data_IF_715444850982
#
_entry.id   IF_715444850982
#
_cell.length_a   1.000
_cell.length_b   1.000
_cell.length_c   1.000
_cell.angle_alpha   90.00
_cell.angle_beta   90.00
_cell.angle_gamma   90.00
#
_symmetry.space_group_name_H-M   'P 1'
#
loop_
_entity.id
_entity.type
_entity.pdbx_description
1 polymer ?
#
# COMPACT_ATOMS: atom_id res chain seq x y z
N UNK A 1 3.40 -13.62 3.69
CA UNK A 1 4.53 -12.17 4.36
C UNK A 1 3.48 -12.46 5.79
N UNK A 2 4.99 -11.59 6.65
CA UNK A 2 4.13 -10.86 7.95
C UNK A 2 4.28 -9.54 7.76
N UNK A 3 4.06 -9.05 9.16
CA UNK A 3 4.10 -7.82 9.55
C UNK A 3 5.70 -7.36 9.13
N UNK A 4 6.65 -7.93 9.92
CA UNK A 4 7.84 -7.54 9.48
C UNK A 4 8.82 -7.66 7.98
N UNK A 5 8.19 -8.23 7.67
CA UNK A 5 8.95 -8.52 6.03
C UNK A 5 8.37 -7.46 5.32
N UNK A 6 6.95 -7.39 5.40
CA UNK A 6 6.24 -6.50 4.97
C UNK A 6 6.85 -5.09 4.94
N UNK A 7 7.13 -4.54 6.05
CA UNK A 7 8.20 -3.10 6.75
C UNK A 7 9.01 -2.67 6.10
N UNK A 8 9.72 -4.41 6.00
CA UNK A 8 10.93 -4.28 5.66
C UNK A 8 11.20 -3.71 4.67
N UNK A 9 9.95 -4.47 3.64
CA UNK A 9 9.93 -4.29 1.96
C UNK A 9 9.69 -2.88 2.00
N UNK A 10 8.65 -1.65 2.30
CA UNK A 10 7.99 -0.98 2.23
C UNK A 10 9.40 -0.13 2.63
N UNK A 11 10.22 -0.19 3.17
CA UNK A 11 11.25 0.70 3.50
C UNK A 11 12.72 0.77 2.36
N UNK A 12 12.28 -0.70 2.03
CA UNK A 12 13.63 -0.67 1.07
C UNK A 12 13.37 0.34 -0.50
N UNK A 13 12.12 0.98 -0.32
CA UNK A 13 11.84 1.69 -1.58
C UNK A 13 11.72 3.13 -1.34
N UNK A 14 12.87 3.58 -2.29
CA UNK A 14 13.34 4.73 -2.13
C UNK A 14 12.50 5.93 -1.37
N UNK A 15 13.60 6.92 -1.05
CA UNK A 15 12.43 8.02 0.41
C UNK A 15 11.24 7.51 0.90
N UNK A 16 11.37 6.23 1.04
CA UNK A 16 10.34 5.82 2.25
C UNK A 16 10.33 6.09 3.29
N UNK A 17 9.09 6.47 4.47
CA UNK A 17 8.80 7.28 5.52
C UNK A 17 7.93 5.69 6.00
N UNK A 18 7.73 5.37 7.31
CA UNK A 18 6.46 5.18 8.29
C UNK A 18 6.32 5.98 9.33
N UNK A 19 5.20 6.25 9.73
CA UNK A 19 4.54 6.62 10.93
C UNK A 19 3.22 6.46 11.23
N UNK A 20 3.03 6.83 12.39
CA UNK A 20 1.41 6.29 12.97
C UNK A 20 0.53 7.74 13.62
N UNK A 21 -0.31 8.59 12.13
CA UNK A 21 -0.52 9.78 12.28
C UNK A 21 -1.95 9.73 12.72
N UNK A 22 -2.48 8.37 12.87
CA UNK A 22 -3.88 8.08 13.19
C UNK A 22 -4.01 7.16 14.25
N UNK A 23 -3.12 7.04 15.16
CA UNK A 23 -3.19 6.23 17.00
C UNK A 23 -2.15 5.53 16.52
N UNK A 24 -2.47 4.82 17.55
CA UNK A 24 -1.70 3.00 17.70
C UNK A 24 -2.12 1.85 16.64
N UNK A 25 -3.40 2.23 15.93
CA UNK A 25 -3.90 1.27 15.15
C UNK A 25 -3.27 0.93 14.25
N UNK A 26 -3.26 2.16 13.39
CA UNK A 26 -1.96 2.22 11.75
C UNK A 26 -1.14 2.40 11.54
N UNK A 27 -0.41 1.82 11.19
CA UNK A 27 0.86 2.08 10.21
C UNK A 27 0.76 2.27 8.87
N UNK A 28 1.17 3.57 8.60
CA UNK A 28 1.44 4.52 7.29
C UNK A 28 2.77 4.49 6.75
N UNK A 29 3.03 4.22 5.32
CA UNK A 29 3.90 4.02 5.09
C UNK A 29 3.61 5.31 3.61
N UNK A 30 5.01 6.23 3.96
CA UNK A 30 4.46 7.41 2.80
C UNK A 30 5.78 7.73 1.96
N UNK A 31 5.85 8.42 0.70
CA UNK A 31 6.91 9.03 -0.43
C UNK A 31 6.09 10.63 -0.28
N UNK A 32 7.03 11.24 -0.07
CA UNK A 32 6.34 12.56 0.10
C UNK A 32 5.59 13.02 0.61
N UNK A 33 5.56 12.60 2.03
CA UNK A 33 4.68 13.01 2.79
C UNK A 33 3.40 12.12 2.30
N UNK A 34 2.68 11.69 1.06
CA UNK A 34 1.63 11.03 0.23
C UNK A 34 1.91 9.58 0.95
N UNK A 35 0.90 9.00 1.58
CA UNK A 35 0.83 7.44 1.93
C UNK A 35 0.43 6.44 0.64
N UNK A 36 1.36 5.55 0.91
CA UNK A 36 1.22 4.42 -0.57
C UNK A 36 0.52 3.05 0.36
N UNK A 37 0.99 3.23 1.41
CA UNK A 37 0.68 1.95 2.48
C UNK A 37 -0.18 2.06 3.82
N UNK A 38 -1.56 1.57 4.16
CA UNK A 38 -2.01 2.04 5.15
C UNK A 38 -2.29 0.34 6.12
N UNK A 39 -2.04 -0.08 7.17
CA UNK A 39 -1.79 -0.97 7.87
C UNK A 39 -1.98 -1.11 8.31
N UNK A 40 -3.47 -1.55 8.80
CA UNK A 40 -4.53 -2.04 10.08
C UNK A 40 -3.78 -2.67 11.10
N UNK A 41 -3.44 -2.11 12.04
CA UNK A 41 -2.80 -3.22 13.38
C UNK A 41 -3.63 -4.27 14.27
N UNK A 42 -4.87 -3.47 14.60
CA UNK A 42 -5.88 -4.22 15.27
C UNK A 42 -6.64 -5.04 14.61
N UNK A 43 -7.10 -5.35 13.23
CA UNK A 43 -7.52 -6.02 12.38
C UNK A 43 -6.74 -7.80 12.65
N UNK A 44 -7.84 -8.44 12.50
CA UNK A 44 -7.50 -10.27 12.41
C UNK A 44 -8.12 -10.79 11.36
N UNK A 45 -7.79 -11.43 10.16
CA UNK A 45 -6.71 -11.10 9.91
C UNK A 45 -5.69 -10.24 9.40
N UNK A 46 -4.71 -9.70 9.47
CA UNK A 46 -3.81 -8.56 8.99
C UNK A 46 -4.32 -8.34 7.57
N UNK A 47 -4.32 -6.97 7.75
CA UNK A 47 -4.75 -6.14 6.54
C UNK A 47 -3.95 -5.15 5.44
N UNK A 48 -3.60 -4.70 4.55
CA UNK A 48 -3.25 -3.55 4.29
C UNK A 48 -3.52 -2.99 2.87
N UNK A 49 -4.18 -2.08 3.02
CA UNK A 49 -4.80 -1.14 1.74
C UNK A 49 -3.65 -0.10 0.93
N UNK A 50 -3.65 -0.63 -0.11
CA UNK A 50 -2.62 -0.27 -1.27
C UNK A 50 -3.49 0.30 -2.54
N UNK A 51 -2.75 1.71 -2.62
CA UNK A 51 -3.34 2.29 -3.92
C UNK A 51 -2.89 1.33 -5.17
N UNK A 52 -3.62 1.63 -6.42
CA UNK A 52 -3.72 0.60 -7.34
C UNK A 52 -4.54 1.33 -8.56
N UNK A 53 -4.05 0.95 -10.09
CA UNK A 53 -5.08 1.21 -10.90
C UNK A 53 -6.11 0.77 -11.11
N UNK A 54 -7.06 1.94 -11.73
CA UNK A 54 -8.70 1.30 -11.03
C UNK A 54 -8.70 0.07 -11.74
N UNK A 55 -8.49 -0.36 -13.00
CA UNK A 55 -8.50 -1.45 -13.97
C UNK A 55 -7.83 -2.96 -13.41
N UNK A 56 -6.78 -2.33 -13.07
CA UNK A 56 -5.89 -3.74 -12.14
C UNK A 56 -6.53 -4.07 -10.60
N UNK A 57 -7.35 -3.12 -9.88
CA UNK A 57 -7.70 -3.21 -8.58
C UNK A 57 -9.32 -4.29 -8.98
N UNK A 58 -9.63 -3.87 -10.05
CA UNK A 58 -11.10 -5.16 -10.33
C UNK A 58 -10.80 -5.95 -10.67
N UNK A 59 -9.74 -5.89 -11.13
CA UNK A 59 -9.08 -7.27 -11.64
C UNK A 59 -8.74 -8.55 -10.61
N UNK A 60 -7.91 -7.44 -9.76
CA UNK A 60 -7.01 -8.19 -9.02
C UNK A 60 -8.14 -8.95 -7.48
N UNK A 61 -9.84 -7.41 -7.85
CA UNK A 61 -10.63 -8.00 -6.90
C UNK A 61 -12.06 -9.30 -7.31
N UNK A 62 -11.24 -9.34 -8.80
CA UNK A 62 -12.14 -10.97 -9.52
C UNK A 62 -11.73 -12.08 -8.82
N UNK A 63 -10.00 -11.70 -9.25
CA UNK A 63 -9.53 -13.23 -8.86
C UNK A 63 -9.01 -13.59 -7.68
N UNK A 64 -9.48 -12.59 -6.57
CA UNK A 64 -8.96 -12.87 -5.18
C UNK A 64 -10.01 -12.41 -4.49
N UNK A 65 -11.16 -12.88 -4.67
CA UNK A 65 -12.61 -12.08 -3.99
C UNK A 65 -12.53 -12.19 -2.59
N UNK A 66 -11.82 -13.25 -1.74
CA UNK A 66 -11.64 -13.01 -0.49
C UNK A 66 -10.86 -12.74 0.41
N UNK A 67 -9.79 -12.45 -0.22
CA UNK A 67 -8.67 -11.90 -0.08
C UNK A 67 -8.04 -10.38 -0.38
N UNK A 68 -8.97 -9.50 -1.57
CA UNK A 68 -8.69 -8.71 -1.72
C UNK A 68 -9.98 -8.13 -2.23
N UNK A 69 -10.28 -6.70 -1.44
CA UNK A 69 -11.41 -6.19 -1.71
C UNK A 69 -11.33 -4.92 -1.61
N UNK A 70 -12.69 -3.89 -2.19
CA UNK A 70 -12.34 -2.29 -2.54
C UNK A 70 -11.74 -1.65 -0.95
N UNK A 71 -10.77 -0.58 -1.04
CA UNK A 71 -10.25 -0.10 0.31
C UNK A 71 -11.48 0.15 1.29
N UNK A 72 -11.48 0.15 2.61
CA UNK A 72 -11.83 0.16 3.58
C UNK A 72 -11.87 1.86 4.20
N UNK A 73 -12.87 2.71 4.12
CA UNK A 73 -12.63 3.96 4.47
C UNK A 73 -11.90 4.86 3.32
N UNK A 74 -11.48 4.18 2.50
CA UNK A 74 -10.85 5.15 1.39
C UNK A 74 -11.55 4.90 -0.08
N UNK A 75 -10.68 5.23 -0.95
CA UNK A 75 -11.39 5.68 -2.22
C UNK A 75 -11.60 4.31 -2.88
N UNK A 76 -12.42 4.04 -3.20
CA UNK A 76 -12.86 2.53 -3.86
C UNK A 76 -11.76 2.15 -5.32
N UNK A 77 -12.41 3.34 -5.81
CA UNK A 77 -11.50 2.74 -6.74
C UNK A 77 -10.05 2.91 -6.92
N UNK A 78 -9.66 3.66 -6.18
CA UNK A 78 -8.30 3.77 -6.28
C UNK A 78 -7.14 2.65 -5.52
N UNK A 79 -7.91 1.70 -4.18
CA UNK A 79 -7.23 1.61 -3.13
C UNK A 79 -8.25 -0.19 -3.14
N UNK A 80 -7.19 -1.13 -2.47
CA UNK A 80 -7.91 -2.10 -2.51
C UNK A 80 -7.12 -2.18 -0.92
N UNK A 81 -7.87 -3.28 -0.17
CA UNK A 81 -7.73 -3.87 0.86
C UNK A 81 -7.34 -5.05 0.85
N UNK A 82 -6.09 -5.50 0.91
CA UNK A 82 -5.18 -7.09 1.13
C UNK A 82 -5.26 -7.87 2.25
N UNK A 83 -5.56 -9.11 2.50
CA UNK A 83 -5.00 -9.90 3.22
C UNK A 83 -3.90 -10.25 3.37
N UNK A 84 -2.83 -9.68 4.13
CA UNK A 84 -1.32 -9.86 3.93
C UNK A 84 -0.65 -11.38 4.13
N UNK A 85 -1.00 -12.12 5.00
CA UNK A 85 -0.59 -13.40 5.20
C UNK A 85 -1.48 -14.08 4.16
N UNK A 86 -2.54 -14.11 3.47
CA UNK A 86 -3.36 -15.01 2.49
C UNK A 86 -2.90 -15.24 1.38
N UNK A 87 -1.50 -14.24 0.90
CA UNK A 87 -1.64 -14.41 -0.44
C UNK A 87 -0.48 -14.27 -0.71
N UNK A 88 0.19 -14.85 -2.09
CA UNK A 88 1.80 -15.04 -2.45
C UNK A 88 2.21 -13.90 -2.32
N UNK A 89 3.64 -14.00 -1.90
CA UNK A 89 4.43 -12.77 -1.26
C UNK A 89 5.02 -12.03 -2.39
N UNK A 90 5.41 -12.27 -3.58
CA UNK A 90 5.53 -11.94 -5.06
C UNK A 90 4.67 -11.11 -5.27
N UNK A 91 3.45 -11.60 -4.88
CA UNK A 91 2.28 -10.45 -5.07
C UNK A 91 2.13 -9.67 -4.81
N UNK A 92 2.33 -9.67 -2.65
CA UNK A 92 2.03 -8.47 -2.19
C UNK A 92 3.06 -7.43 -2.67
N UNK A 93 4.70 -7.68 -2.77
CA UNK A 93 5.63 -7.15 -3.78
C UNK A 93 5.32 -6.17 -4.54
N UNK A 94 4.49 -6.77 -5.47
CA UNK A 94 4.19 -6.49 -6.72
C UNK A 94 2.88 -5.07 -6.37
N UNK A 95 2.15 -5.58 -5.76
CA UNK A 95 1.18 -4.70 -5.11
C UNK A 95 1.41 -2.98 -4.22
N UNK A 96 2.75 -3.21 -3.34
CA UNK A 96 3.51 -2.83 -2.98
C UNK A 96 4.41 -1.74 -3.71
N UNK A 97 4.91 -1.98 -4.64
CA UNK A 97 5.74 -1.60 -5.61
C UNK A 97 4.52 -1.16 -6.62
N UNK A 98 3.79 -1.46 -7.28
CA UNK A 98 2.74 -0.79 -8.00
C UNK A 98 2.05 0.39 -7.18
N UNK A 99 1.53 0.22 -6.02
CA UNK A 99 0.85 1.27 -5.19
C UNK A 99 1.93 2.51 -4.84
N UNK A 100 3.50 2.46 -4.92
CA UNK A 100 4.22 2.87 -4.57
C UNK A 100 4.87 3.97 -6.09
N UNK A 101 4.69 3.59 -7.16
CA UNK A 101 4.58 4.13 -8.46
C UNK A 101 3.29 5.03 -8.85
N UNK A 102 2.24 4.59 -8.34
CA UNK A 102 1.02 5.39 -8.28
C UNK A 102 0.87 6.38 -7.90
N UNK A 103 1.78 6.03 -6.47
CA UNK A 103 1.99 8.01 -5.38
C UNK A 103 2.60 8.58 -6.29
N UNK A 104 4.02 8.30 -6.50
CA UNK A 104 5.24 8.44 -7.02
C UNK A 104 4.92 9.68 -8.11
N UNK A 105 3.63 8.97 -9.22
CA UNK A 105 3.57 9.43 -10.35
C UNK A 105 2.76 10.95 -10.33
N UNK A 106 1.74 11.08 -9.18
CA UNK A 106 1.13 12.29 -9.11
C UNK A 106 2.08 13.02 -8.12
N UNK A 107 3.30 13.03 -7.69
CA UNK A 107 4.22 14.05 -7.16
C UNK A 107 4.58 14.91 -8.00
N UNK A 108 4.02 16.43 -7.90
CA UNK A 108 4.89 17.64 -8.93
C UNK A 108 6.28 17.10 -8.92
N UNK A 109 6.74 17.44 -10.28
CA UNK A 109 8.10 17.38 -11.05
C UNK A 109 9.17 17.80 -9.80
N UNK A 110 8.65 19.17 -9.76
CA UNK A 110 9.74 20.15 -8.59
C UNK A 110 9.55 19.47 -7.14
N UNK A 111 9.04 18.79 -7.05
CA UNK A 111 9.48 17.91 -5.42
C UNK A 111 10.23 16.64 -6.04
N UNK A 112 9.81 16.14 -7.17
CA UNK A 112 10.43 14.77 -7.55
C UNK A 112 12.15 14.94 -7.54
N UNK A 113 12.12 16.31 -8.43
CA UNK A 113 13.79 16.71 -8.58
C UNK A 113 14.27 16.92 -7.03
N UNK A 114 13.95 17.77 -6.08
CA UNK A 114 13.96 17.64 -4.54
C UNK A 114 14.22 16.34 -4.15
N UNK A 115 13.93 15.16 -4.69
CA UNK A 115 14.21 14.00 -4.24
C UNK A 115 14.86 13.27 -4.76
N UNK A 116 15.55 13.68 -5.90
CA UNK A 116 16.60 12.75 -7.16
C UNK A 116 15.81 11.47 -7.73
N UNK A 117 14.40 11.75 -7.73
CA UNK A 117 13.82 10.38 -8.16
C UNK A 117 13.01 11.16 -9.45
#
# INVERSE_FOLDING_TARGET
MNIETFRDFCLTLPHATEDMPFGENFLVFRIANRIFALMNLNRVPMSVSLKCEPERAVELREEYPDKIVAGYHLNKKHWNTVLLESLPEVLIKEMVQHSYEQVLAKIPKKEKEALGV
#
